data_IF_912659355195
#
_entry.id   IF_912659355195
#
_cell.length_a   1.000
_cell.length_b   1.000
_cell.length_c   1.000
_cell.angle_alpha   90.00
_cell.angle_beta   90.00
_cell.angle_gamma   90.00
#
_symmetry.space_group_name_H-M   'P 1'
#
loop_
_entity.id
_entity.type
_entity.pdbx_description
1 polymer ?
#
# COMPACT_ATOMS: atom_id res chain seq x y z
N UNK A 1 20.92 4.98 4.48
CA UNK A 1 20.99 5.69 3.03
C UNK A 1 19.84 6.68 3.13
N UNK A 2 20.37 7.79 2.15
CA UNK A 2 19.72 8.67 1.61
C UNK A 2 18.35 8.41 1.63
N UNK A 3 17.22 9.14 2.65
CA UNK A 3 15.63 9.11 2.28
C UNK A 3 15.41 9.89 1.46
N UNK A 4 14.81 10.00 0.42
CA UNK A 4 14.26 11.03 -0.46
C UNK A 4 12.97 11.77 -0.06
N UNK A 5 13.20 13.00 -0.17
CA UNK A 5 11.68 13.85 0.04
C UNK A 5 11.87 14.30 -1.05
N UNK A 6 10.76 13.76 -2.11
CA UNK A 6 10.27 14.13 -3.04
C UNK A 6 9.75 15.44 -3.18
N UNK A 7 8.84 15.84 -1.93
CA UNK A 7 7.97 17.21 -2.01
C UNK A 7 8.83 18.42 -2.25
N UNK A 8 9.77 18.61 -1.58
CA UNK A 8 10.80 19.46 -1.40
C UNK A 8 12.17 19.50 -2.27
N UNK A 9 12.71 18.23 -3.02
CA UNK A 9 13.97 18.51 -3.88
C UNK A 9 13.57 17.34 -5.08
N UNK A 10 13.62 18.10 -6.51
CA UNK A 10 13.50 17.77 -7.92
C UNK A 10 14.51 16.77 -7.94
N UNK A 11 15.61 16.75 -7.49
CA UNK A 11 16.61 15.25 -7.69
C UNK A 11 16.45 14.15 -7.36
N UNK A 12 15.34 14.04 -6.47
CA UNK A 12 14.92 12.82 -6.26
C UNK A 12 13.63 12.28 -6.84
N UNK A 13 12.93 13.54 -7.68
CA UNK A 13 11.84 13.14 -8.59
C UNK A 13 12.48 12.75 -9.88
N UNK A 14 12.49 10.90 -9.87
CA UNK A 14 12.79 10.15 -10.53
C UNK A 14 12.28 8.47 -10.11
N UNK A 15 12.44 7.83 -10.79
CA UNK A 15 12.23 6.47 -11.39
C UNK A 15 12.80 5.97 -10.07
N UNK A 16 14.47 6.23 -9.95
CA UNK A 16 15.47 5.48 -9.30
C UNK A 16 15.29 5.73 -7.65
N UNK A 17 14.41 6.91 -7.13
CA UNK A 17 14.38 7.09 -5.75
C UNK A 17 12.71 6.92 -5.34
N UNK A 18 12.17 6.19 -6.16
CA UNK A 18 10.53 5.78 -5.95
C UNK A 18 10.47 4.91 -4.53
N UNK A 19 11.33 3.80 -4.56
CA UNK A 19 11.94 2.92 -3.46
C UNK A 19 11.93 3.76 -2.11
N UNK A 20 11.30 3.91 -1.27
CA UNK A 20 12.00 4.39 -0.10
C UNK A 20 12.35 3.23 1.05
N UNK A 21 13.69 3.93 1.28
CA UNK A 21 14.21 3.28 2.80
C UNK A 21 13.82 3.38 3.98
N UNK A 22 12.69 2.16 3.73
CA UNK A 22 11.85 2.20 5.61
C UNK A 22 12.74 0.90 6.12
N UNK A 23 12.70 0.70 7.88
CA UNK A 23 13.03 -0.14 8.37
C UNK A 23 12.10 -1.54 8.55
N UNK A 24 10.76 -0.58 9.09
CA UNK A 24 9.86 -1.32 9.47
C UNK A 24 8.61 -1.23 8.86
N UNK A 25 8.41 -1.44 7.37
CA UNK A 25 7.71 -1.47 6.45
C UNK A 25 8.54 -1.93 5.26
N UNK A 26 7.63 -2.75 4.18
CA UNK A 26 8.36 -3.01 2.91
C UNK A 26 7.60 -2.57 1.72
N UNK A 27 7.61 -2.48 0.33
CA UNK A 27 7.37 -2.08 -0.72
C UNK A 27 6.77 -0.47 -0.84
N UNK A 28 7.51 0.00 0.74
CA UNK A 28 7.11 1.48 0.41
C UNK A 28 7.11 2.05 -0.77
N UNK A 29 6.59 3.06 -1.11
CA UNK A 29 6.85 3.70 -2.68
C UNK A 29 6.41 5.04 -2.88
N UNK A 30 6.67 5.90 -3.27
CA UNK A 30 6.74 7.23 -4.26
C UNK A 30 6.05 6.55 -5.54
N UNK A 31 4.86 6.93 -6.07
CA UNK A 31 4.04 6.91 -7.26
C UNK A 31 3.87 8.42 -8.22
N UNK A 32 4.65 9.31 -7.91
CA UNK A 32 4.97 10.04 -8.65
C UNK A 32 5.35 9.63 -10.04
N UNK A 33 5.16 10.59 -11.25
CA UNK A 33 6.20 10.58 -12.83
C UNK A 33 5.66 9.28 -13.22
N UNK A 34 4.72 8.58 -12.88
CA UNK A 34 3.86 7.81 -13.73
C UNK A 34 3.32 8.08 -15.37
N UNK A 35 3.87 8.12 -16.41
CA UNK A 35 2.55 8.76 -17.54
C UNK A 35 1.48 8.41 -17.96
N UNK A 36 0.40 8.95 -17.95
CA UNK A 36 -1.26 8.62 -18.59
C UNK A 36 -0.86 8.83 -19.82
N UNK A 37 -2.27 8.25 -20.64
CA UNK A 37 -2.03 8.64 -21.79
C UNK A 37 -2.74 9.60 -22.61
N UNK A 38 -3.25 10.41 -21.79
CA UNK A 38 -3.23 12.04 -22.29
C UNK A 38 -1.98 12.52 -22.04
N UNK A 39 -1.00 12.25 -21.86
CA UNK A 39 0.30 13.06 -21.74
C UNK A 39 0.85 13.60 -20.03
N UNK A 40 0.13 13.34 -19.32
CA UNK A 40 0.02 14.07 -18.38
C UNK A 40 0.91 13.20 -17.57
N UNK A 41 1.20 13.21 -16.08
CA UNK A 41 1.83 12.57 -14.94
C UNK A 41 1.22 12.46 -13.44
N UNK A 42 1.27 11.49 -12.93
CA UNK A 42 1.29 11.64 -11.51
C UNK A 42 2.68 12.46 -10.98
N UNK A 43 1.41 13.02 -10.17
CA UNK A 43 2.29 14.67 -9.54
C UNK A 43 3.32 14.01 -8.55
N UNK A 44 4.46 14.43 -8.60
CA UNK A 44 5.27 13.77 -7.48
C UNK A 44 5.17 14.34 -5.83
N UNK A 45 5.70 13.52 -4.68
CA UNK A 45 4.98 13.95 -3.48
C UNK A 45 3.79 13.92 -2.80
N UNK A 46 2.56 13.14 -3.73
CA UNK A 46 1.55 13.11 -3.43
C UNK A 46 0.79 12.06 -2.83
N UNK A 47 1.42 11.02 -3.66
CA UNK A 47 0.79 9.27 -3.46
C UNK A 47 1.77 8.20 -3.23
N UNK A 48 1.59 8.00 -2.35
CA UNK A 48 2.47 7.02 -1.92
C UNK A 48 1.56 5.42 -1.68
N UNK A 49 2.72 4.40 -1.73
CA UNK A 49 1.75 3.10 -1.27
C UNK A 49 2.95 2.86 -0.03
N UNK A 50 2.36 1.91 0.08
CA UNK A 50 3.45 0.83 2.02
C UNK A 50 2.39 -0.47 1.66
N UNK A 51 3.18 -1.81 2.59
CA UNK A 51 2.87 -2.48 3.45
C UNK A 51 2.21 -2.13 4.71
N UNK A 52 1.81 -2.57 5.47
CA UNK A 52 1.03 -2.27 7.15
C UNK A 52 2.68 -1.74 7.68
N UNK A 53 2.16 -0.74 8.48
CA UNK A 53 2.85 0.17 9.03
C UNK A 53 3.34 -0.63 10.61
N UNK A 54 3.17 -1.51 11.00
CA UNK A 54 2.49 -2.48 12.84
C UNK A 54 4.59 -2.18 12.78
N UNK A 55 4.84 -2.27 11.71
CA UNK A 55 6.35 -2.92 12.52
C UNK A 55 7.50 -1.47 12.38
N UNK A 56 7.35 -0.43 12.16
CA UNK A 56 7.71 0.92 11.67
C UNK A 56 8.59 1.16 12.78
N UNK A 57 9.88 1.98 12.55
CA UNK A 57 10.53 2.80 13.57
C UNK A 57 9.99 3.74 13.69
N UNK A 58 10.67 4.89 14.66
CA UNK A 58 10.22 6.39 15.39
C UNK A 58 11.11 6.86 14.14
N UNK A 59 11.60 6.29 13.80
CA UNK A 59 12.32 7.32 12.26
C UNK A 59 11.83 7.31 11.15
N UNK A 60 11.33 5.75 10.88
CA UNK A 60 10.07 5.66 10.23
C UNK A 60 9.03 6.87 9.90
N UNK A 61 8.50 6.84 11.27
CA UNK A 61 7.34 7.76 11.43
C UNK A 61 7.63 9.36 11.49
N UNK A 62 9.03 9.94 11.86
CA UNK A 62 9.27 10.60 11.76
C UNK A 62 9.53 11.31 10.05
N UNK A 63 10.03 10.41 9.18
CA UNK A 63 10.33 10.01 7.84
C UNK A 63 9.00 10.63 7.30
N UNK A 64 7.70 9.75 7.50
CA UNK A 64 6.38 9.72 7.05
C UNK A 64 6.14 10.87 7.41
N UNK A 65 6.03 11.74 8.30
CA UNK A 65 5.81 13.06 8.67
C UNK A 65 6.62 13.99 7.77
N UNK A 66 8.09 13.82 7.32
CA UNK A 66 8.89 15.13 6.55
C UNK A 66 8.20 14.55 5.70
N UNK A 67 7.65 13.61 4.85
CA UNK A 67 6.93 13.36 3.43
C UNK A 67 6.35 14.54 3.24
N UNK A 68 5.27 14.72 4.36
CA UNK A 68 4.13 14.97 4.43
C UNK A 68 2.91 14.85 4.36
N UNK A 69 3.24 13.23 4.68
CA UNK A 69 2.07 12.36 4.94
C UNK A 69 0.40 13.37 5.51
N UNK A 70 -0.35 13.71 4.87
CA UNK A 70 -1.10 13.71 5.85
C UNK A 70 -2.56 12.82 6.19
N UNK A 71 -2.75 11.78 5.52
CA UNK A 71 -3.75 10.55 5.29
C UNK A 71 -3.14 9.11 5.39
N UNK A 72 -3.43 8.56 5.83
CA UNK A 72 -3.10 6.94 5.73
C UNK A 72 -4.23 6.43 5.68
N UNK A 73 -4.37 5.74 4.18
CA UNK A 73 -5.80 4.90 4.01
C UNK A 73 -5.63 3.35 4.07
N UNK A 74 -6.02 2.58 5.05
CA UNK A 74 -5.77 1.18 5.39
C UNK A 74 -6.59 0.18 4.78
N UNK A 75 -6.46 -0.63 3.83
CA UNK A 75 -6.86 -1.03 3.41
C UNK A 75 -7.43 -2.77 3.74
N UNK A 76 -6.25 -3.34 4.81
CA UNK A 76 -6.55 -4.22 5.54
C UNK A 76 -7.64 -4.83 6.21
N UNK A 77 -8.11 -6.26 5.95
CA UNK A 77 -9.13 -6.71 6.68
C UNK A 77 -9.11 -6.46 8.31
N UNK A 78 -10.05 -6.41 9.23
CA UNK A 78 -10.48 -6.69 10.67
C UNK A 78 -9.29 -7.14 11.52
N UNK A 79 -9.43 -8.38 10.66
CA UNK A 79 -7.92 -9.19 11.44
C UNK A 79 -7.01 -9.12 11.19
N UNK A 80 -6.50 -8.81 10.22
CA UNK A 80 -5.11 -8.22 9.85
C UNK A 80 -4.81 -6.63 10.75
N UNK A 81 -5.45 -5.90 11.01
CA UNK A 81 -5.65 -4.71 12.07
C UNK A 81 -5.14 -5.16 13.29
N UNK A 82 -6.24 -6.48 13.32
CA UNK A 82 -6.06 -6.45 15.20
C UNK A 82 -4.60 -7.66 15.38
N UNK A 83 -4.47 -8.17 14.55
CA UNK A 83 -2.98 -9.31 15.04
C UNK A 83 -1.44 -7.91 14.86
N UNK A 84 -1.85 -6.95 13.57
CA UNK A 84 -0.47 -6.22 13.51
C UNK A 84 -1.31 -4.96 13.06
N UNK A 85 -1.88 -3.98 14.29
CA UNK A 85 -2.20 -2.71 14.69
C UNK A 85 -1.14 -1.31 13.73
N UNK A 86 -1.22 -1.05 13.29
CA UNK A 86 -0.15 0.04 12.67
C UNK A 86 -0.40 1.24 13.78
N UNK A 87 1.51 1.30 13.65
CA UNK A 87 1.59 2.95 13.93
C UNK A 87 1.45 3.78 13.53
N UNK A 88 0.33 4.82 13.85
CA UNK A 88 0.22 6.12 13.19
C UNK A 88 0.83 7.59 13.85
N UNK A 89 1.54 7.95 12.51
CA UNK A 89 2.50 8.79 13.27
C UNK A 89 1.35 10.15 13.71
N UNK A 90 1.93 11.03 14.69
CA UNK A 90 0.72 12.36 15.18
C UNK A 90 0.15 12.87 13.87
N UNK A 91 -1.13 13.75 14.10
CA UNK A 91 -1.47 14.55 12.60
C UNK A 91 -1.38 13.90 11.90
N UNK A 92 -1.64 12.51 11.58
CA UNK A 92 -1.70 11.86 10.18
C UNK A 92 -3.51 11.73 10.48
N UNK A 93 -3.84 11.79 9.61
CA UNK A 93 -5.85 11.48 9.76
C UNK A 93 -5.84 9.88 9.17
N UNK A 94 -6.17 8.73 9.92
CA UNK A 94 -5.74 7.38 9.38
C UNK A 94 -7.14 7.16 9.18
N UNK A 95 -7.87 6.33 8.16
CA UNK A 95 -8.98 6.03 7.18
C UNK A 95 -9.22 4.80 6.87
N UNK A 96 -9.94 4.57 7.54
CA UNK A 96 -10.35 2.76 6.98
C UNK A 96 -11.29 2.70 6.13
N UNK A 97 -10.75 1.40 4.94
CA UNK A 97 -11.47 0.96 3.80
C UNK A 97 -11.46 -0.74 3.56
N UNK A 98 -11.47 -1.49 4.54
CA UNK A 98 -10.85 -2.61 5.08
C UNK A 98 -11.84 -3.69 3.63
N UNK A 99 -10.74 -4.49 2.80
CA UNK A 99 -11.26 -5.18 2.30
C UNK A 99 -10.59 -6.62 2.43
N UNK A 100 -12.33 -7.23 3.34
CA UNK A 100 -12.39 -8.39 3.64
C UNK A 100 -11.51 -9.60 2.50
N UNK A 101 -10.34 -9.54 2.58
CA UNK A 101 -9.52 -10.75 1.96
C UNK A 101 -9.33 -11.51 2.97
N UNK A 102 -10.33 -12.65 3.15
CA UNK A 102 -10.46 -13.90 4.29
C UNK A 102 -8.53 -14.34 4.39
N UNK A 103 -8.11 -14.39 5.63
CA UNK A 103 -6.99 -14.69 6.07
C UNK A 103 -6.50 -16.36 5.43
N UNK A 104 -8.01 -16.53 5.17
CA UNK A 104 -7.86 -18.26 4.11
C UNK A 104 -7.01 -17.81 3.04
N UNK A 105 -7.32 -16.93 2.25
CA UNK A 105 -6.49 -16.81 1.17
C UNK A 105 -5.00 -17.18 0.95
N UNK A 106 -4.44 -16.69 2.28
CA UNK A 106 -3.17 -17.00 2.40
C UNK A 106 -2.91 -18.63 2.39
N UNK A 107 -3.82 -19.17 3.23
CA UNK A 107 -4.00 -20.72 3.94
C UNK A 107 -4.08 -21.14 2.36
N UNK A 108 -5.04 -21.02 1.96
CA UNK A 108 -5.28 -21.51 0.44
C UNK A 108 -3.95 -21.50 -0.93
N UNK A 109 -3.41 -20.58 -0.70
CA UNK A 109 -1.81 -20.26 -1.66
C UNK A 109 -0.78 -20.89 -1.13
N UNK A 110 -0.69 -20.92 0.48
CA UNK A 110 0.75 -22.25 0.91
C UNK A 110 -0.18 -23.35 0.82
N UNK A 111 -1.21 -23.91 1.03
CA UNK A 111 -1.72 -25.42 0.55
C UNK A 111 -1.28 -25.54 -1.06
N UNK A 112 -1.86 -24.55 -1.90
CA UNK A 112 -1.63 -24.94 -3.49
C UNK A 112 0.08 -24.92 -3.71
N UNK A 113 0.87 -24.26 -2.96
CA UNK A 113 2.69 -24.26 -3.00
C UNK A 113 2.82 -25.42 -2.92
N UNK A 114 2.03 -26.07 -1.60
CA UNK A 114 2.76 -27.78 -0.80
C UNK A 114 2.10 -28.21 -1.52
N UNK A 115 1.36 -28.47 -2.53
CA UNK A 115 0.74 -29.29 -3.31
C UNK A 115 -0.45 -30.18 -2.53
N UNK A 116 -1.03 -29.50 -1.70
CA UNK A 116 -2.15 -29.93 -0.65
C UNK A 116 -3.25 -30.30 -1.59
N UNK A 117 -3.33 -28.82 -2.60
CA UNK A 117 -4.03 -28.44 -3.44
C UNK A 117 -4.07 -28.59 -4.82
N UNK A 118 -4.55 -29.86 -5.59
CA UNK A 118 -3.88 -29.33 -7.03
C UNK A 118 -5.13 -28.33 -7.66
N UNK A 119 -4.06 -27.24 -7.73
CA UNK A 119 -4.95 -25.68 -8.50
C UNK A 119 -3.19 -25.15 -9.03
N UNK A 120 -3.66 -24.41 -10.10
CA UNK A 120 -2.24 -23.62 -10.39
C UNK A 120 -2.93 -21.90 -9.51
N UNK A 121 -1.62 -21.84 -9.09
CA UNK A 121 -1.59 -20.55 -8.31
C UNK A 121 -1.93 -19.23 -9.07
N UNK A 122 -1.28 -19.04 -10.23
CA UNK A 122 -2.01 -18.24 -11.17
C UNK A 122 -3.77 -18.11 -11.38
N UNK A 123 -4.28 -19.02 -11.78
CA UNK A 123 -6.05 -19.25 -12.05
C UNK A 123 -6.03 -18.82 -10.43
N UNK A 124 -5.95 -19.38 -9.49
CA UNK A 124 -6.31 -18.45 -8.17
C UNK A 124 -5.86 -17.03 -8.01
N UNK A 125 -4.64 -16.27 -8.06
CA UNK A 125 -4.65 -15.19 -8.11
C UNK A 125 -5.64 -14.11 -9.19
N UNK A 126 -5.70 -14.86 -10.28
CA UNK A 126 -7.04 -13.97 -11.37
C UNK A 126 -8.02 -13.74 -10.91
N UNK A 127 -8.67 -14.99 -10.11
CA UNK A 127 -9.77 -15.33 -9.91
C UNK A 127 -10.27 -14.64 -8.63
N UNK A 128 -8.91 -14.09 -7.34
CA UNK A 128 -8.97 -13.18 -6.33
C UNK A 128 -9.03 -12.10 -6.74
N UNK A 129 -8.51 -11.84 -7.95
CA UNK A 129 -8.26 -10.15 -8.37
C UNK A 129 -10.08 -10.03 -8.60
N UNK A 130 -10.45 -10.47 -9.47
CA UNK A 130 -12.12 -10.36 -10.34
C UNK A 130 -12.60 -10.68 -8.77
N UNK A 131 -12.43 -11.35 -8.00
CA UNK A 131 -13.20 -11.03 -6.75
C UNK A 131 -13.38 -9.56 -6.10
N UNK A 132 -12.09 -9.32 -6.10
CA UNK A 132 -11.79 -8.23 -5.88
C UNK A 132 -12.87 -6.85 -6.26
N UNK A 133 -13.01 -6.58 -7.26
CA UNK A 133 -13.78 -6.14 -8.18
C UNK A 133 -15.35 -6.41 -8.05
N UNK A 134 -15.69 -7.59 -8.02
CA UNK A 134 -16.88 -7.72 -7.82
C UNK A 134 -17.78 -7.15 -6.29
N UNK A 135 -16.86 -7.62 -5.63
CA UNK A 135 -17.22 -7.30 -4.10
C UNK A 135 -16.79 -6.22 -3.49
N UNK A 136 -15.95 -5.23 -3.78
CA UNK A 136 -15.20 -4.22 -3.43
C UNK A 136 -15.15 -3.36 -4.27
N UNK A 137 -15.62 -2.93 -4.86
CA UNK A 137 -15.83 -1.75 -6.42
C UNK A 137 -16.21 -1.02 -5.77
N UNK A 138 -17.28 -1.25 -4.58
CA UNK A 138 -17.76 0.58 -4.16
C UNK A 138 -16.52 0.83 -3.04
N UNK A 139 -15.78 0.14 -2.23
CA UNK A 139 -14.68 0.70 -1.47
C UNK A 139 -14.05 1.66 -2.67
N UNK A 140 -13.12 1.02 -3.45
CA UNK A 140 -12.42 1.51 -4.85
C UNK A 140 -12.84 2.91 -4.82
N UNK A 141 -14.22 2.53 -5.32
CA UNK A 141 -15.00 4.23 -5.45
C UNK A 141 -14.95 4.97 -4.68
N UNK A 142 -15.34 4.91 -3.60
CA UNK A 142 -15.20 5.26 -2.46
C UNK A 142 -13.97 6.47 -2.34
N UNK A 143 -12.59 5.14 -2.28
CA UNK A 143 -11.34 5.78 -2.01
C UNK A 143 -11.01 6.94 -3.15
N UNK A 144 -11.31 6.69 -4.49
CA UNK A 144 -11.41 7.13 -6.08
C UNK A 144 -11.49 8.90 -6.57
N UNK A 145 -13.04 9.06 -5.33
CA UNK A 145 -14.07 10.15 -5.18
C UNK A 145 -13.95 11.05 -3.87
N UNK A 146 -13.91 10.18 -2.78
CA UNK A 146 -13.88 11.45 -1.28
C UNK A 146 -13.32 11.56 -0.93
N UNK A 147 -11.84 11.37 -1.34
CA UNK A 147 -10.33 11.83 -0.90
C UNK A 147 -9.32 12.61 -1.84
#
# INVERSE_FOLDING_TARGET
MERPLHSYNQSFQSEKFRKLSMDGSYNTRELGGYKTTDGKSVKWGVLFRSDKLSDISLEDQKYLKNLGIQRIVDFRSKAEKTEDPDKIPDGVAYIEMPIEVDGAMRTKIEAILKGEINRNVKDFLIEANEEFIKNYSHIYSKFLKDL
#
